data_IF_987252142517
#
_entry.id   IF_987252142517
#
_cell.length_a   1.000
_cell.length_b   1.000
_cell.length_c   1.000
_cell.angle_alpha   90.00
_cell.angle_beta   90.00
_cell.angle_gamma   90.00
#
_symmetry.space_group_name_H-M   'P 1'
#
loop_
_entity.id
_entity.type
_entity.pdbx_description
1 polymer ?
#
# COMPACT_ATOMS: atom_id res chain seq x y z
N UNK A 1 2.63 -27.21 12.27
CA UNK A 1 2.59 -26.37 11.37
C UNK A 1 3.14 -24.73 11.22
N UNK A 2 4.18 -24.38 11.74
CA UNK A 2 4.35 -23.24 11.92
C UNK A 2 4.39 -22.68 10.25
N UNK A 3 3.24 -21.39 10.25
CA UNK A 3 3.48 -20.44 9.11
C UNK A 3 4.88 -19.39 9.05
N UNK A 4 5.70 -19.47 8.33
CA UNK A 4 6.49 -18.40 7.99
C UNK A 4 6.61 -17.62 7.41
N UNK A 5 6.92 -16.58 6.67
CA UNK A 5 6.76 -15.57 5.92
C UNK A 5 7.29 -16.41 4.60
N UNK A 6 8.44 -17.23 4.40
CA UNK A 6 8.33 -18.10 3.16
C UNK A 6 7.84 -18.73 2.85
N UNK A 7 6.68 -19.88 3.75
CA UNK A 7 5.80 -20.17 3.38
C UNK A 7 4.29 -19.78 2.66
N UNK A 8 4.38 -18.25 3.18
CA UNK A 8 3.36 -17.49 2.58
C UNK A 8 4.02 -17.22 1.02
N UNK A 9 4.79 -16.63 1.34
CA UNK A 9 5.72 -16.41 -0.05
C UNK A 9 5.44 -17.45 -1.26
N UNK A 10 6.18 -18.81 -0.61
CA UNK A 10 5.89 -19.83 -1.80
C UNK A 10 4.86 -20.60 -1.88
N UNK A 11 4.17 -20.34 -0.78
CA UNK A 11 2.23 -20.81 -1.32
C UNK A 11 2.00 -19.60 -2.52
N UNK A 12 1.60 -17.81 -2.07
CA UNK A 12 1.27 -17.00 -3.06
C UNK A 12 2.02 -17.35 -4.65
N UNK A 13 3.58 -18.26 -4.50
CA UNK A 13 3.80 -18.41 -6.02
C UNK A 13 3.40 -19.75 -6.38
N UNK A 14 3.38 -20.55 -5.43
CA UNK A 14 2.32 -21.83 -6.30
C UNK A 14 0.75 -21.35 -6.89
N UNK A 15 -0.18 -20.82 -5.79
CA UNK A 15 -1.35 -20.40 -6.26
C UNK A 15 -0.90 -19.90 -8.07
N UNK A 16 -0.35 -18.59 -7.81
CA UNK A 16 0.27 -17.61 -9.33
C UNK A 16 0.61 -18.67 -10.25
N UNK A 17 0.86 -19.28 -10.16
CA UNK A 17 1.18 -20.75 -11.17
C UNK A 17 0.31 -21.61 -11.68
N UNK A 18 -0.52 -22.46 -10.83
CA UNK A 18 -1.86 -23.40 -11.18
C UNK A 18 -2.87 -22.34 -11.89
N UNK A 19 -3.39 -21.28 -11.85
CA UNK A 19 -4.23 -20.60 -11.84
C UNK A 19 -4.69 -19.96 -13.13
N UNK A 20 -3.69 -20.45 -14.05
CA UNK A 20 -3.76 -19.36 -15.30
C UNK A 20 -2.96 -17.84 -15.10
N UNK A 21 -3.84 -17.23 -13.90
CA UNK A 21 -3.52 -15.98 -13.63
C UNK A 21 -1.75 -15.93 -13.58
N UNK A 22 -0.76 -15.67 -14.28
CA UNK A 22 0.29 -14.88 -14.06
C UNK A 22 -0.35 -13.95 -13.71
N UNK A 23 0.39 -13.05 -12.77
CA UNK A 23 0.60 -11.92 -12.34
C UNK A 23 -0.92 -10.94 -11.67
N UNK A 24 -1.75 -12.03 -11.28
CA UNK A 24 -3.14 -10.72 -11.71
C UNK A 24 -3.89 -11.22 -10.05
N UNK A 25 -2.83 -11.00 -8.95
CA UNK A 25 -3.04 -10.49 -7.25
C UNK A 25 -3.51 -8.98 -6.86
N UNK A 26 -2.68 -8.00 -7.64
CA UNK A 26 -2.86 -6.98 -7.65
C UNK A 26 -3.92 -6.09 -8.66
N UNK A 27 -5.03 -5.38 -8.28
CA UNK A 27 -5.33 -4.66 -9.09
C UNK A 27 -5.48 -2.97 -8.89
N UNK A 28 -4.86 -2.20 -9.91
CA UNK A 28 -4.45 -1.26 -9.63
C UNK A 28 -6.02 -0.38 -10.25
N UNK A 29 -6.42 0.52 -9.19
CA UNK A 29 -7.56 1.42 -8.77
C UNK A 29 -7.64 3.01 -9.16
N UNK A 30 -7.77 3.37 -10.18
CA UNK A 30 -7.91 5.30 -10.21
C UNK A 30 -8.68 5.94 -9.42
N UNK A 31 -8.29 6.86 -8.88
CA UNK A 31 -8.82 7.48 -7.93
C UNK A 31 -9.15 9.02 -8.18
N UNK A 32 -10.31 10.08 -8.58
CA UNK A 32 -10.27 11.63 -9.37
C UNK A 32 -9.49 12.28 -8.05
N UNK A 33 -8.68 13.16 -8.74
CA UNK A 33 -8.05 13.97 -8.08
C UNK A 33 -8.84 14.95 -7.33
N UNK A 34 -9.88 14.95 -7.19
CA UNK A 34 -11.21 15.83 -6.38
C UNK A 34 -11.52 14.95 -5.16
N UNK A 35 -10.60 13.84 -5.01
CA UNK A 35 -11.37 13.08 -3.78
C UNK A 35 -10.14 12.61 -3.09
N UNK A 36 -9.03 13.36 -3.15
CA UNK A 36 -7.35 12.99 -2.61
C UNK A 36 -7.64 13.53 -1.58
N UNK A 37 -8.20 14.26 -1.04
CA UNK A 37 -8.48 15.24 0.70
C UNK A 37 -9.01 13.82 1.43
N UNK A 38 -10.07 13.53 1.36
CA UNK A 38 -10.81 12.09 1.88
C UNK A 38 -10.21 10.95 1.61
N UNK A 39 -9.89 10.40 0.67
CA UNK A 39 -8.68 9.21 0.46
C UNK A 39 -7.43 9.22 1.11
N UNK A 40 -7.09 10.35 1.60
CA UNK A 40 -5.73 10.95 2.15
C UNK A 40 -5.99 10.65 3.72
N UNK A 41 -7.18 11.27 4.17
CA UNK A 41 -7.72 10.93 5.70
C UNK A 41 -7.96 9.62 6.10
N UNK A 42 -8.77 9.09 4.83
CA UNK A 42 -8.94 7.65 5.25
C UNK A 42 -7.79 6.50 5.91
N UNK A 43 -7.03 6.78 4.16
CA UNK A 43 -5.15 6.37 4.56
C UNK A 43 -4.77 6.23 5.81
N UNK A 44 -4.87 7.62 6.32
CA UNK A 44 -4.81 7.61 7.62
C UNK A 44 -4.68 6.87 8.55
N UNK A 45 -6.23 7.20 8.41
CA UNK A 45 -6.80 6.27 9.98
C UNK A 45 -6.64 4.57 9.61
N UNK A 46 -6.00 4.14 8.70
CA UNK A 46 -5.61 2.81 8.43
C UNK A 46 -3.92 2.74 8.94
N UNK A 47 -3.26 3.80 8.81
CA UNK A 47 -2.10 3.82 9.55
C UNK A 47 -1.39 3.82 7.91
N UNK A 48 -2.04 4.19 6.88
CA UNK A 48 -1.17 4.29 5.51
C UNK A 48 -0.59 6.02 5.48
N UNK A 49 0.48 6.42 5.80
CA UNK A 49 1.07 7.81 5.44
C UNK A 49 2.39 7.45 4.39
N UNK A 50 2.83 8.99 4.10
CA UNK A 50 4.14 8.75 2.85
C UNK A 50 5.64 8.40 4.21
N UNK A 51 5.16 8.55 5.39
CA UNK A 51 6.18 7.78 6.39
C UNK A 51 5.79 6.81 6.24
N UNK A 52 4.89 5.88 6.28
CA UNK A 52 4.80 4.43 6.71
C UNK A 52 5.08 3.83 5.36
N UNK A 53 5.21 4.49 4.25
CA UNK A 53 5.62 3.60 2.79
C UNK A 53 6.83 4.36 2.47
N UNK A 54 7.50 5.27 2.69
CA UNK A 54 8.47 5.48 2.04
C UNK A 54 9.32 5.80 3.90
N UNK A 55 10.07 4.87 4.56
CA UNK A 55 10.79 5.41 5.67
C UNK A 55 11.71 5.83 5.45
N UNK A 56 12.25 7.38 6.25
CA UNK A 56 13.23 8.05 5.58
C UNK A 56 12.94 9.56 5.87
N UNK A 57 14.05 10.21 6.16
CA UNK A 57 13.73 12.01 6.19
C UNK A 57 12.61 12.42 4.94
N UNK A 58 12.78 11.85 3.80
CA UNK A 58 11.45 12.68 2.66
C UNK A 58 10.21 12.34 3.13
N UNK A 59 10.04 10.49 3.47
CA UNK A 59 8.37 10.21 3.54
C UNK A 59 8.36 11.27 4.82
N UNK A 60 9.03 11.46 5.79
CA UNK A 60 8.76 12.44 7.25
C UNK A 60 8.09 13.72 6.43
N UNK A 61 9.26 14.63 5.58
CA UNK A 61 9.01 15.47 5.06
C UNK A 61 7.77 15.38 4.64
N UNK A 62 7.27 14.54 3.46
CA UNK A 62 5.66 14.68 3.10
C UNK A 62 4.71 14.05 3.18
N UNK A 63 4.58 12.98 5.17
CA UNK A 63 3.63 13.51 5.60
C UNK A 63 3.64 14.94 6.24
N UNK A 64 4.68 15.24 6.94
CA UNK A 64 4.25 16.69 7.39
C UNK A 64 3.90 17.83 6.45
N UNK A 65 4.30 17.59 5.06
CA UNK A 65 3.63 18.63 4.08
C UNK A 65 2.69 18.84 3.53
N UNK A 66 1.56 16.73 3.58
CA UNK A 66 0.67 16.63 3.59
C UNK A 66 -0.30 17.18 4.68
N UNK A 67 0.23 17.34 5.69
CA UNK A 67 -0.75 17.47 7.33
C UNK A 67 -0.66 18.97 7.21
N UNK A 68 0.25 19.72 7.01
CA UNK A 68 0.10 20.88 7.60
C UNK A 68 -0.03 21.82 6.00
N UNK A 69 0.50 21.86 4.80
CA UNK A 69 0.34 22.81 3.99
C UNK A 69 -0.65 22.05 2.46
N UNK A 70 -1.17 20.57 2.66
CA UNK A 70 -2.00 20.68 1.61
C UNK A 70 -3.26 19.21 1.99
N UNK A 71 -3.47 19.88 2.96
CA UNK A 71 -4.86 19.49 3.58
C UNK A 71 -6.10 19.95 2.75
#
# INVERSE_FOLDING_TARGET
MLTNLKNIEDYIKFISTQDGKHDSFLKAFDIPWSERSDVLNDLRIMGVTASSMFPGLDGICEDVRTRLFFG
#
